data_IF_470291965253
#
_entry.id   IF_470291965253
#
_cell.length_a   1.000
_cell.length_b   1.000
_cell.length_c   1.000
_cell.angle_alpha   90.00
_cell.angle_beta   90.00
_cell.angle_gamma   90.00
#
_symmetry.space_group_name_H-M   'P 1'
#
loop_
_entity.id
_entity.type
_entity.pdbx_description
1 polymer ?
#
# COMPACT_ATOMS: atom_id res chain seq x y z
N UNK A 1 28.39 0.58 -5.15
CA UNK A 1 27.39 1.07 -5.15
C UNK A 1 27.58 1.11 -3.06
N UNK A 2 27.40 -0.60 -3.10
CA UNK A 2 27.26 -0.78 -1.38
C UNK A 2 28.73 -1.07 -0.74
N UNK A 3 29.88 -1.47 -1.47
CA UNK A 3 30.96 -1.43 -0.86
C UNK A 3 31.15 0.11 0.42
N UNK A 4 31.44 -0.34 1.54
CA UNK A 4 31.33 0.57 2.79
C UNK A 4 30.83 1.40 3.19
N UNK A 5 29.36 1.27 2.96
CA UNK A 5 28.41 1.22 3.37
C UNK A 5 28.08 1.09 4.71
N UNK A 6 27.96 2.11 5.82
CA UNK A 6 27.48 1.65 6.99
C UNK A 6 26.28 1.45 7.59
N UNK A 7 25.62 2.25 7.13
CA UNK A 7 23.78 2.15 6.80
C UNK A 7 22.99 1.16 6.56
N UNK A 8 21.45 0.41 6.60
CA UNK A 8 21.45 0.24 5.70
C UNK A 8 21.43 0.21 4.36
N UNK A 9 21.16 0.24 3.07
CA UNK A 9 20.69 1.17 1.71
C UNK A 9 19.86 -0.79 1.30
N UNK A 10 18.95 -0.03 0.76
CA UNK A 10 17.64 -0.55 -0.52
C UNK A 10 17.62 -0.43 -1.17
N UNK A 11 17.54 -0.90 -2.40
CA UNK A 11 17.83 0.09 -3.86
C UNK A 11 16.58 -0.80 -5.09
N UNK A 12 15.79 0.02 -5.80
CA UNK A 12 15.38 -0.93 -6.89
C UNK A 12 16.03 -0.26 -7.77
N UNK A 13 15.36 -0.18 -9.37
CA UNK A 13 15.77 0.46 -10.75
C UNK A 13 15.68 1.98 -10.54
N UNK A 14 15.08 2.87 -9.66
CA UNK A 14 14.95 4.18 -9.99
C UNK A 14 14.74 4.68 -8.39
N UNK A 15 14.83 3.89 -7.27
CA UNK A 15 14.68 4.63 -6.01
C UNK A 15 16.07 3.91 -5.15
N UNK A 16 16.65 4.72 -4.07
CA UNK A 16 17.19 4.56 -2.80
C UNK A 16 16.76 4.37 -1.92
N UNK A 17 16.90 4.04 -0.56
CA UNK A 17 16.82 3.93 0.68
C UNK A 17 17.82 4.03 1.56
N UNK A 18 18.39 4.72 2.29
CA UNK A 18 19.26 5.04 3.35
C UNK A 18 18.20 4.98 4.68
N UNK A 19 18.97 4.02 5.40
CA UNK A 19 18.38 4.10 7.09
C UNK A 19 19.18 3.52 7.92
N UNK A 20 19.47 4.47 9.01
CA UNK A 20 20.26 4.36 10.14
C UNK A 20 20.18 4.29 11.37
N UNK A 21 20.50 4.13 12.52
CA UNK A 21 20.16 4.54 13.70
C UNK A 21 20.95 5.74 14.23
N UNK A 22 20.49 6.85 14.60
CA UNK A 22 20.83 8.32 14.87
C UNK A 22 20.58 8.44 16.27
N UNK A 23 20.65 7.77 17.29
CA UNK A 23 21.00 8.06 18.86
C UNK A 23 22.48 8.55 19.45
N UNK A 24 23.07 8.14 18.52
CA UNK A 24 24.81 8.83 18.77
C UNK A 24 25.20 10.01 17.48
N UNK A 25 26.30 10.57 17.67
CA UNK A 25 26.68 11.48 16.94
C UNK A 25 27.61 10.71 15.61
N UNK A 26 27.94 9.30 16.48
CA UNK A 26 28.87 8.33 15.28
C UNK A 26 27.57 7.60 14.02
N UNK A 27 26.71 7.36 14.44
CA UNK A 27 25.16 6.93 13.77
C UNK A 27 24.78 8.52 13.05
N UNK A 28 24.63 9.64 13.37
CA UNK A 28 24.30 10.42 12.23
C UNK A 28 24.99 10.88 11.50
N UNK A 29 26.48 11.06 11.97
CA UNK A 29 27.94 11.18 10.79
C UNK A 29 27.88 9.89 10.20
N UNK A 30 27.42 8.84 10.19
CA UNK A 30 27.59 7.83 9.33
C UNK A 30 26.92 7.80 8.38
N UNK A 31 25.04 8.24 8.65
CA UNK A 31 24.41 8.64 8.02
C UNK A 31 25.06 9.80 6.42
N UNK A 32 25.85 10.58 6.92
CA UNK A 32 25.81 11.61 5.95
C UNK A 32 27.19 11.26 5.19
N UNK A 33 27.87 10.40 5.52
CA UNK A 33 29.17 9.90 5.13
C UNK A 33 28.48 9.05 4.12
N UNK A 34 27.87 8.12 4.20
CA UNK A 34 27.28 6.99 3.34
C UNK A 34 26.07 7.83 2.09
N UNK A 35 25.38 9.07 2.60
CA UNK A 35 25.25 10.02 1.34
C UNK A 35 26.05 10.78 0.56
N UNK A 36 27.34 11.13 0.79
CA UNK A 36 28.15 11.60 -0.02
C UNK A 36 28.73 10.39 -0.84
N UNK A 37 29.07 9.23 -0.39
CA UNK A 37 29.38 7.98 -1.19
C UNK A 37 28.18 7.88 -2.12
N UNK A 38 26.97 8.02 -2.17
CA UNK A 38 25.95 7.77 -2.93
C UNK A 38 26.19 8.93 -3.97
N UNK A 39 26.04 10.47 -3.49
CA UNK A 39 26.30 11.51 -4.60
C UNK A 39 27.56 11.32 -5.32
N UNK A 40 28.81 10.67 -5.08
CA UNK A 40 29.75 10.40 -5.53
C UNK A 40 29.92 8.97 -6.14
N UNK A 41 29.37 8.37 -6.04
CA UNK A 41 29.11 6.78 -6.63
C UNK A 41 27.96 7.34 -8.24
N UNK A 42 27.06 8.39 -8.02
CA UNK A 42 26.15 8.68 -9.17
C UNK A 42 27.02 9.78 -9.88
N UNK A 43 27.51 10.68 -9.53
CA UNK A 43 28.59 11.36 -10.38
C UNK A 43 29.36 10.38 -11.11
N UNK A 44 30.20 9.75 -10.61
CA UNK A 44 31.10 8.98 -11.36
C UNK A 44 30.19 7.64 -12.39
N UNK A 45 28.95 6.99 -12.04
CA UNK A 45 28.16 6.60 -13.20
C UNK A 45 27.62 7.63 -13.88
N UNK A 46 27.63 8.97 -14.29
CA UNK A 46 27.33 9.70 -14.99
C UNK A 46 25.50 9.70 -14.85
N UNK A 47 25.27 9.86 -13.34
CA UNK A 47 23.92 9.35 -12.76
C UNK A 47 23.63 10.79 -11.81
N UNK A 48 22.27 11.47 -11.88
CA UNK A 48 22.30 12.50 -11.02
C UNK A 48 20.64 12.18 -10.18
N UNK A 49 20.90 12.41 -8.91
CA UNK A 49 19.85 12.44 -7.85
C UNK A 49 18.95 13.61 -8.06
N UNK A 50 17.30 13.18 -8.25
CA UNK A 50 16.43 14.35 -8.04
C UNK A 50 15.77 14.67 -6.71
N UNK A 51 17.18 15.88 -6.24
CA UNK A 51 17.16 16.07 -5.02
C UNK A 51 15.90 16.70 -4.50
N UNK A 52 15.41 17.31 -4.91
CA UNK A 52 13.44 17.62 -4.79
C UNK A 52 12.53 16.76 -4.66
N UNK A 53 13.50 15.45 -4.68
CA UNK A 53 12.26 14.39 -4.21
C UNK A 53 13.01 13.21 -3.39
N UNK A 54 13.78 13.51 -2.88
CA UNK A 54 15.08 12.99 -1.86
C UNK A 54 14.41 13.52 -0.68
N UNK A 55 14.26 12.88 0.55
CA UNK A 55 13.25 13.18 1.71
C UNK A 55 13.49 12.80 2.86
N UNK A 56 14.18 13.12 4.03
CA UNK A 56 14.20 12.51 5.12
C UNK A 56 12.79 12.61 6.16
N UNK A 57 12.71 11.16 5.96
CA UNK A 57 11.55 10.50 7.40
C UNK A 57 12.30 10.31 8.65
N UNK A 58 11.98 10.77 9.33
CA UNK A 58 12.83 11.37 11.14
C UNK A 58 11.90 10.46 11.88
N UNK A 59 12.41 8.72 12.09
CA UNK A 59 11.70 8.05 13.00
C UNK A 59 12.19 8.01 14.13
N UNK A 60 10.79 7.95 15.37
CA UNK A 60 11.01 7.53 16.71
C UNK A 60 11.00 8.68 17.42
N UNK A 61 10.85 8.57 18.89
CA UNK A 61 10.56 9.96 19.81
C UNK A 61 12.00 10.42 19.95
N UNK A 62 13.03 9.83 20.07
CA UNK A 62 14.36 10.41 20.32
C UNK A 62 15.12 11.04 19.35
N UNK A 63 14.60 10.79 17.85
CA UNK A 63 15.61 11.73 17.28
C UNK A 63 15.47 12.82 17.37
N UNK A 64 16.97 13.13 16.78
CA UNK A 64 17.49 14.34 17.26
C UNK A 64 16.80 15.37 16.11
N UNK A 65 16.18 14.73 15.00
CA UNK A 65 16.05 15.53 13.68
C UNK A 65 16.85 15.85 13.00
N UNK A 66 18.17 15.53 12.85
CA UNK A 66 19.58 16.07 12.42
C UNK A 66 19.16 16.52 10.82
N UNK A 67 19.66 17.18 10.64
CA UNK A 67 19.41 17.90 9.38
C UNK A 67 20.75 16.72 7.91
N UNK A 68 20.62 16.93 6.66
CA UNK A 68 21.32 15.87 5.77
C UNK A 68 21.33 16.47 4.85
N UNK A 69 22.97 16.67 4.24
CA UNK A 69 23.11 17.22 2.90
C UNK A 69 23.23 15.60 1.64
N UNK A 70 22.58 16.47 0.75
CA UNK A 70 22.94 15.56 -0.42
C UNK A 70 23.51 16.63 -1.57
N UNK A 71 25.11 16.54 -1.85
CA UNK A 71 25.85 17.08 -2.22
C UNK A 71 25.96 18.81 -1.56
N UNK A 72 25.13 19.51 -2.55
CA UNK A 72 25.58 21.01 -1.87
C UNK A 72 24.09 21.39 -1.37
N UNK A 73 23.00 20.54 -1.52
CA UNK A 73 21.39 21.21 -0.68
C UNK A 73 21.02 20.14 -0.45
N UNK A 74 20.54 21.07 1.18
CA UNK A 74 19.77 20.17 2.24
C UNK A 74 18.48 19.39 1.68
N UNK A 75 18.44 17.99 2.18
CA UNK A 75 17.27 17.32 1.97
C UNK A 75 16.47 17.74 2.91
N UNK A 76 14.99 18.17 2.59
CA UNK A 76 13.94 18.25 3.31
C UNK A 76 13.43 17.28 3.90
N UNK A 77 13.23 17.15 5.14
CA UNK A 77 12.59 16.44 6.40
C UNK A 77 10.84 16.15 5.53
N UNK A 78 10.15 15.24 5.96
CA UNK A 78 9.04 14.96 5.58
C UNK A 78 8.27 14.76 6.72
N UNK A 79 7.16 14.44 7.52
CA UNK A 79 6.81 13.82 8.56
C UNK A 79 5.99 12.57 8.32
N UNK A 80 6.26 12.23 6.72
CA UNK A 80 5.33 11.26 6.50
C UNK A 80 5.60 11.06 4.84
N UNK A 81 5.90 9.51 4.24
CA UNK A 81 6.23 9.19 2.84
C UNK A 81 5.32 8.19 2.39
N UNK A 82 5.18 7.93 1.19
CA UNK A 82 4.31 6.60 0.77
C UNK A 82 5.64 5.79 -0.12
N UNK A 83 5.82 4.89 0.78
CA UNK A 83 6.53 3.40 -0.27
C UNK A 83 5.47 2.26 -0.81
N UNK A 84 6.06 2.33 -2.05
CA UNK A 84 5.20 1.27 -2.51
C UNK A 84 3.68 0.82 -2.16
N UNK A 85 3.24 1.90 -2.12
CA UNK A 85 1.85 2.12 -1.94
C UNK A 85 1.19 2.13 -0.54
N UNK A 86 2.53 2.02 0.35
CA UNK A 86 2.22 1.87 2.03
C UNK A 86 2.83 3.21 2.33
N UNK A 87 1.71 4.58 3.15
CA UNK A 87 1.96 5.04 4.07
C UNK A 87 2.83 4.71 5.53
N UNK A 88 4.08 5.94 5.54
CA UNK A 88 4.94 5.29 6.87
C UNK A 88 4.86 6.89 7.20
N UNK A 89 4.35 7.27 8.37
CA UNK A 89 4.75 8.51 9.42
C UNK A 89 6.01 8.24 10.83
N UNK A 90 6.37 9.40 10.96
CA UNK A 90 7.56 9.68 12.32
C UNK A 90 6.86 8.75 13.10
N UNK A 91 6.19 8.23 13.19
CA UNK A 91 5.54 7.55 14.92
C UNK A 91 5.46 6.17 14.75
N UNK A 92 5.43 5.59 12.87
CA UNK A 92 5.03 4.13 12.58
C UNK A 92 3.78 3.92 12.79
N UNK A 93 2.77 5.21 12.91
CA UNK A 93 1.92 4.43 13.08
C UNK A 93 0.75 4.09 12.51
N UNK A 94 0.35 3.03 11.70
CA UNK A 94 -0.81 2.35 10.88
C UNK A 94 -1.92 2.99 10.92
N UNK A 95 -2.79 3.39 11.67
CA UNK A 95 -4.01 4.21 11.73
C UNK A 95 -4.27 4.81 10.58
N UNK A 96 -3.69 5.72 9.76
CA UNK A 96 -3.69 6.76 9.16
C UNK A 96 -3.98 5.54 7.60
N UNK A 97 -2.70 5.36 6.73
CA UNK A 97 -2.86 4.14 6.31
C UNK A 97 -4.00 2.84 6.20
N UNK A 98 -4.63 2.72 7.66
CA UNK A 98 -5.81 2.07 8.17
C UNK A 98 -7.05 2.52 7.39
N UNK A 99 -6.97 4.02 7.39
CA UNK A 99 -8.42 5.02 7.59
C UNK A 99 -8.39 5.22 5.71
N UNK A 100 -7.19 5.03 5.21
CA UNK A 100 -7.29 4.65 3.83
C UNK A 100 -7.84 3.84 3.06
N UNK A 101 -7.07 2.83 3.77
CA UNK A 101 -7.34 1.17 2.82
C UNK A 101 -9.26 0.90 2.91
N UNK A 102 -9.65 1.32 3.90
CA UNK A 102 -11.15 1.36 4.52
C UNK A 102 -11.97 2.56 4.04
N UNK A 103 -11.69 3.54 4.00
CA UNK A 103 -12.10 4.46 2.85
C UNK A 103 -12.14 4.46 1.04
N UNK A 104 -10.86 3.63 1.01
CA UNK A 104 -11.05 2.75 -0.56
C UNK A 104 -12.15 1.77 -0.70
N UNK A 105 -12.41 1.06 0.39
CA UNK A 105 -13.09 -0.09 0.50
C UNK A 105 -14.69 0.48 0.42
N UNK A 106 -14.66 1.28 1.15
CA UNK A 106 -16.19 2.03 1.75
C UNK A 106 -16.85 2.50 0.14
N UNK A 107 -15.49 3.19 -0.27
CA UNK A 107 -16.08 3.81 -1.89
C UNK A 107 -16.79 2.75 -2.96
N UNK A 108 -15.86 1.89 -2.85
CA UNK A 108 -16.31 0.25 -3.82
C UNK A 108 -17.66 -0.42 -3.22
N UNK A 109 -17.57 -0.49 -1.98
CA UNK A 109 -19.00 -0.91 -1.72
C UNK A 109 -19.67 -0.03 -1.86
N UNK A 110 -19.83 1.42 -1.66
CA UNK A 110 -20.78 2.40 -2.14
C UNK A 110 -20.75 2.33 -3.56
N UNK A 111 -20.00 1.80 -4.19
CA UNK A 111 -20.60 2.15 -5.97
C UNK A 111 -21.63 0.68 -6.30
N UNK A 112 -20.80 -0.28 -5.41
CA UNK A 112 -21.36 -1.95 -5.67
C UNK A 112 -23.35 -1.47 -5.10
N UNK A 113 -23.11 -1.14 -3.99
CA UNK A 113 -24.64 -0.52 -3.62
C UNK A 113 -25.67 0.13 -4.32
N UNK A 114 -25.09 1.14 -4.93
CA UNK A 114 -25.48 1.88 -6.22
C UNK A 114 -25.85 1.26 -7.40
N UNK A 115 -24.79 0.12 -7.90
CA UNK A 115 -25.20 -0.29 -9.27
C UNK A 115 -26.05 -1.58 -9.36
N UNK A 116 -26.09 -2.68 -8.38
CA UNK A 116 -26.49 -3.31 -7.65
C UNK A 116 -28.53 -3.40 -7.44
N UNK A 117 -29.06 -3.63 -7.89
CA UNK A 117 -30.37 -4.04 -7.79
C UNK A 117 -30.58 -5.23 -6.90
N UNK A 118 -30.69 -6.02 -7.24
CA UNK A 118 -30.22 -7.28 -6.24
C UNK A 118 -29.12 -6.91 -5.04
N UNK A 119 -30.02 -7.28 -4.02
CA UNK A 119 -29.58 -7.46 -2.56
C UNK A 119 -29.25 -8.57 -1.47
N UNK A 120 -29.43 -9.47 -2.62
CA UNK A 120 -29.35 -10.94 -2.29
C UNK A 120 -28.60 -11.45 -1.72
N UNK A 121 -27.57 -12.45 -0.80
CA UNK A 121 -26.96 -12.59 -0.19
C UNK A 121 -25.65 -13.58 -1.14
N UNK A 122 -26.23 -14.10 -2.05
CA UNK A 122 -25.60 -15.05 -3.28
C UNK A 122 -24.93 -13.69 -3.98
N UNK A 123 -25.29 -12.62 -4.11
CA UNK A 123 -24.50 -12.15 -5.03
C UNK A 123 -23.74 -11.03 -4.21
N UNK A 124 -24.39 -10.45 -3.30
CA UNK A 124 -23.29 -9.71 -2.65
C UNK A 124 -21.90 -10.22 -1.97
N UNK A 125 -21.89 -10.97 -1.17
CA UNK A 125 -21.35 -12.01 -0.54
C UNK A 125 -19.64 -12.03 -1.35
N UNK A 126 -19.58 -12.89 -2.83
CA UNK A 126 -18.82 -13.21 -3.40
C UNK A 126 -18.20 -11.76 -3.78
N UNK A 127 -18.71 -10.75 -4.23
CA UNK A 127 -18.65 -9.54 -4.63
C UNK A 127 -17.46 -8.83 -3.63
N UNK A 128 -18.13 -9.23 -2.37
CA UNK A 128 -17.16 -8.39 -0.97
C UNK A 128 -16.22 -9.32 -0.46
N UNK A 129 -16.25 -10.46 -0.59
CA UNK A 129 -15.14 -11.37 0.02
C UNK A 129 -13.78 -11.95 -1.14
N UNK A 130 -14.08 -11.05 -2.32
CA UNK A 130 -12.96 -10.84 -3.13
C UNK A 130 -12.07 -9.55 -3.12
N UNK A 131 -12.57 -8.56 -2.48
CA UNK A 131 -11.63 -7.93 -2.07
C UNK A 131 -11.05 -7.73 -1.00
N UNK A 132 -10.97 -8.78 -0.03
CA UNK A 132 -10.57 -8.52 1.15
C UNK A 132 -9.39 -9.95 0.90
N UNK A 133 -8.32 -10.02 2.00
CA UNK A 133 -7.57 -11.10 2.20
C UNK A 133 -8.36 -12.02 3.52
N UNK A 134 -7.93 -13.18 3.50
CA UNK A 134 -8.51 -14.39 3.84
C UNK A 134 -7.86 -14.07 5.62
N UNK A 135 -8.91 -13.55 6.36
CA UNK A 135 -8.35 -13.13 8.06
C UNK A 135 -8.13 -11.99 8.29
N UNK A 136 -8.54 -10.80 7.38
CA UNK A 136 -8.49 -9.53 7.48
C UNK A 136 -9.85 -8.85 7.90
N UNK A 137 -10.79 -9.29 7.33
CA UNK A 137 -12.39 -9.32 7.76
C UNK A 137 -13.39 -10.49 8.11
N UNK A 138 -13.82 -10.81 9.12
CA UNK A 138 -14.84 -11.44 8.71
C UNK A 138 -16.19 -10.44 8.56
N UNK A 139 -16.68 -11.15 7.32
CA UNK A 139 -17.79 -10.57 6.90
C UNK A 139 -18.78 -10.85 7.53
N UNK A 140 -19.38 -9.90 8.85
CA UNK A 140 -20.30 -10.23 9.78
C UNK A 140 -21.56 -9.77 8.68
N UNK A 141 -22.94 -10.17 8.28
CA UNK A 141 -23.96 -10.20 7.45
C UNK A 141 -24.93 -10.00 8.66
N UNK A 142 -25.32 -8.76 9.03
CA UNK A 142 -26.10 -8.67 10.03
C UNK A 142 -27.73 -9.65 10.02
N UNK A 143 -28.33 -10.09 10.81
CA UNK A 143 -29.81 -10.37 10.61
C UNK A 143 -30.55 -9.53 9.19
N UNK A 144 -31.94 -10.42 8.64
CA UNK A 144 -32.09 -9.94 7.60
C UNK A 144 -33.06 -8.12 8.11
N UNK A 145 -33.28 -7.44 7.40
CA UNK A 145 -34.11 -6.27 7.69
C UNK A 145 -35.62 -5.85 6.76
N UNK A 146 -36.37 -6.10 7.14
CA UNK A 146 -37.75 -5.38 6.37
C UNK A 146 -37.47 -3.94 5.83
N UNK A 147 -36.79 -3.49 4.91
CA UNK A 147 -36.86 -1.99 4.26
C UNK A 147 -38.56 -1.99 4.00
N UNK A 148 -38.77 -0.69 4.10
CA UNK A 148 -40.43 -0.11 4.14
C UNK A 148 -41.04 0.25 2.29
N UNK A 149 -40.39 -1.13 1.62
CA UNK A 149 -41.30 -1.53 0.65
C UNK A 149 -41.30 -2.86 -0.16
N UNK A 150 -41.34 -3.51 1.26
CA UNK A 150 -41.29 -4.79 1.37
C UNK A 150 -40.31 -6.13 0.94
N UNK A 151 -39.29 -5.32 0.45
CA UNK A 151 -37.96 -6.56 0.09
C UNK A 151 -37.06 -6.71 1.31
N UNK A 152 -36.95 -7.95 1.39
CA UNK A 152 -36.00 -8.67 2.96
C UNK A 152 -34.28 -8.17 2.18
N UNK A 153 -33.27 -7.05 2.84
CA UNK A 153 -32.36 -7.15 2.70
C UNK A 153 -31.38 -7.51 3.72
N UNK A 154 -30.19 -8.35 3.60
CA UNK A 154 -29.46 -8.12 4.35
C UNK A 154 -28.47 -7.03 4.30
N UNK A 155 -28.24 -6.81 5.86
CA UNK A 155 -27.43 -5.25 5.86
C UNK A 155 -25.53 -6.09 6.33
N UNK A 156 -24.94 -5.54 5.37
CA UNK A 156 -23.34 -5.69 5.88
C UNK A 156 -22.94 -4.39 7.09
N UNK A 157 -22.69 -5.62 8.00
CA UNK A 157 -22.31 -5.06 8.83
C UNK A 157 -20.68 -4.68 9.02
N UNK A 158 -19.97 -3.60 9.69
CA UNK A 158 -18.02 -3.09 9.33
C UNK A 158 -17.99 -4.27 10.34
N UNK A 159 -16.81 -5.12 9.77
CA UNK A 159 -16.04 -6.42 10.30
C UNK A 159 -14.75 -5.20 11.12
N UNK A 160 -14.43 -5.17 12.50
CA UNK A 160 -13.23 -4.83 13.04
C UNK A 160 -12.03 -5.16 12.45
N UNK A 161 -11.39 -4.67 11.85
CA UNK A 161 -10.10 -4.62 11.11
C UNK A 161 -8.56 -5.52 12.19
N UNK A 162 -8.47 -6.44 11.66
CA UNK A 162 -7.21 -7.12 12.55
C UNK A 162 -6.13 -6.52 12.41
N UNK A 163 -5.31 -5.35 13.27
CA UNK A 163 -4.15 -4.93 13.09
C UNK A 163 -2.41 -5.50 13.39
N UNK A 164 -2.92 -7.31 13.91
CA UNK A 164 -1.98 -7.90 13.66
C UNK A 164 -1.13 -8.29 12.59
N UNK A 165 -0.94 -7.37 11.33
CA UNK A 165 -0.29 -7.87 10.16
C UNK A 165 1.57 -7.90 9.95
N UNK A 166 1.72 -8.82 10.71
CA UNK A 166 3.25 -8.85 10.94
C UNK A 166 3.78 -8.48 9.69
N UNK A 167 4.85 -7.96 8.75
CA UNK A 167 5.99 -7.27 8.29
C UNK A 167 6.21 -7.96 6.76
N UNK A 168 5.44 -9.54 6.66
CA UNK A 168 6.03 -9.88 5.39
C UNK A 168 5.12 -10.06 4.49
N UNK A 169 4.26 -9.43 3.91
CA UNK A 169 3.33 -9.53 3.36
C UNK A 169 2.91 -9.98 1.83
N UNK A 170 4.12 -7.96 1.31
CA UNK A 170 3.21 -7.98 0.45
C UNK A 170 3.77 -7.78 -0.86
N UNK A 171 4.63 -9.10 -1.36
CA UNK A 171 4.81 -9.20 -2.66
C UNK A 171 4.51 -10.64 -3.32
N UNK A 172 4.06 -11.51 -2.31
CA UNK A 172 3.77 -12.99 -3.15
C UNK A 172 2.13 -12.83 -3.63
N UNK A 173 0.84 -12.79 -3.04
CA UNK A 173 -0.21 -13.05 -3.49
C UNK A 173 -1.38 -12.40 -4.51
N UNK A 174 -1.12 -11.15 -4.96
CA UNK A 174 -1.51 -10.19 -5.86
C UNK A 174 -1.29 -11.02 -7.25
N UNK A 175 -0.16 -10.93 -6.93
CA UNK A 175 0.85 -11.37 -8.87
C UNK A 175 0.22 -12.87 -8.80
N UNK A 176 -0.30 -13.47 -8.24
CA UNK A 176 -0.36 -14.96 -8.65
C UNK A 176 -1.58 -15.67 -9.09
N UNK A 177 -2.74 -14.57 -8.77
CA UNK A 177 -3.97 -14.73 -8.85
C UNK A 177 -4.69 -14.04 -10.63
N UNK A 178 -3.48 -12.63 -10.45
CA UNK A 178 -3.74 -11.78 -11.66
C UNK A 178 -3.48 -12.70 -12.91
N UNK A 179 -1.90 -13.21 -12.69
CA UNK A 179 -1.28 -13.99 -14.04
C UNK A 179 -2.40 -15.41 -14.27
N UNK A 180 -3.47 -15.91 -13.24
CA UNK A 180 -4.32 -17.00 -13.42
C UNK A 180 -5.32 -16.51 -14.55
N UNK A 181 -5.81 -15.08 -14.34
CA UNK A 181 -6.86 -14.49 -15.76
C UNK A 181 -6.97 -15.18 -16.85
N UNK A 182 -7.70 -15.76 -17.41
CA UNK A 182 -7.48 -15.50 -18.82
C UNK A 182 -7.29 -14.56 -19.78
N UNK A 183 -6.45 -14.75 -20.63
CA UNK A 183 -5.56 -13.28 -21.37
C UNK A 183 -6.67 -12.30 -22.25
N UNK A 184 -8.10 -13.38 -22.54
CA UNK A 184 -9.13 -12.09 -22.92
C UNK A 184 -9.61 -11.14 -21.68
N UNK A 185 -9.52 -11.57 -21.13
CA UNK A 185 -9.89 -10.86 -19.90
C UNK A 185 -9.26 -9.54 -19.34
N UNK A 186 -8.07 -10.26 -19.54
CA UNK A 186 -6.92 -9.40 -19.06
C UNK A 186 -7.09 -8.12 -20.37
N UNK A 187 -6.88 -8.64 -21.49
CA UNK A 187 -7.01 -7.72 -22.40
C UNK A 187 -7.75 -6.90 -22.88
N UNK A 188 -8.97 -6.90 -22.07
CA UNK A 188 -10.17 -6.13 -22.41
C UNK A 188 -10.08 -4.70 -22.66
N UNK A 189 -10.74 -4.10 -23.73
CA UNK A 189 -10.38 -2.75 -24.08
C UNK A 189 -10.87 -1.97 -23.65
N UNK A 190 -12.45 -2.77 -22.64
CA UNK A 190 -13.11 -1.44 -21.92
C UNK A 190 -13.39 -2.03 -20.77
N UNK A 191 -13.77 -1.44 -19.80
CA UNK A 191 -13.96 -1.97 -18.46
C UNK A 191 -15.73 -2.77 -18.79
N UNK A 192 -16.52 -2.54 -19.41
CA UNK A 192 -17.72 -2.82 -19.39
C UNK A 192 -17.10 -4.28 -19.92
N UNK A 193 -16.37 -4.64 -20.94
CA UNK A 193 -16.01 -5.67 -22.11
C UNK A 193 -15.09 -6.20 -20.73
N UNK A 194 -14.33 -5.93 -19.89
CA UNK A 194 -13.59 -6.54 -18.67
C UNK A 194 -14.92 -7.18 -18.22
N UNK A 195 -14.99 -6.50 -16.80
CA UNK A 195 -16.56 -7.19 -16.20
C UNK A 195 -17.15 -8.05 -17.16
N UNK A 196 -17.97 -7.91 -18.40
CA UNK A 196 -18.46 -9.14 -18.80
C UNK A 196 -17.51 -10.19 -18.79
N UNK A 197 -16.61 -10.41 -19.34
CA UNK A 197 -15.97 -11.26 -19.68
C UNK A 197 -15.01 -12.06 -18.43
N UNK A 198 -14.91 -10.97 -16.98
CA UNK A 198 -14.37 -11.46 -15.90
C UNK A 198 -15.85 -12.55 -15.12
N UNK A 199 -17.09 -12.03 -15.26
CA UNK A 199 -18.14 -12.31 -15.13
C UNK A 199 -18.17 -14.00 -15.55
N UNK A 200 -18.21 -13.83 -16.87
CA UNK A 200 -18.10 -15.56 -18.16
C UNK A 200 -16.69 -16.32 -17.49
N UNK A 201 -15.61 -15.76 -16.86
CA UNK A 201 -14.17 -16.46 -16.29
C UNK A 201 -14.87 -17.09 -15.45
N UNK A 202 -15.75 -16.41 -14.30
CA UNK A 202 -15.95 -16.76 -13.06
C UNK A 202 -16.89 -17.37 -12.52
N UNK A 203 -18.16 -17.34 -13.81
CA UNK A 203 -19.21 -18.56 -14.09
C UNK A 203 -18.78 -20.00 -14.54
N UNK A 204 -18.04 -20.41 -14.71
CA UNK A 204 -17.64 -21.50 -15.05
C UNK A 204 -16.50 -22.28 -14.02
N UNK A 205 -16.69 -21.60 -13.26
CA UNK A 205 -15.69 -22.24 -11.44
C UNK A 205 -16.67 -23.01 -10.58
N UNK A 206 -17.59 -23.45 -11.40
CA UNK A 206 -18.77 -24.00 -10.37
C UNK A 206 -18.78 -25.18 -10.36
#
# INVERSE_FOLDING_TARGET
MDSGIACTLSKSADDAKLCGVVDTLEGMDAIQRDLDRLERWAHVNCMKFNKAKCKVLHMGQRNPKNDYWLGKEWIESSPEEKDLGVLIDEKLNMSRQCALAAQKVNRVLGCIKRSVTSRSREVILPLCSHDTPPGVLRPALGAPVQERHGAVGFKLKEGRFRLDIRWKFFTVRVVRYWNRLPREVVEAPFLEVFKTRLDGALSNVV
#
